data_IF_223800116949
#
_entry.id   IF_223800116949
#
_cell.length_a   1.000
_cell.length_b   1.000
_cell.length_c   1.000
_cell.angle_alpha   90.00
_cell.angle_beta   90.00
_cell.angle_gamma   90.00
#
_symmetry.space_group_name_H-M   'P 1'
#
loop_
_entity.id
_entity.type
_entity.pdbx_description
1 polymer ?
#
# COMPACT_ATOMS: atom_id res chain seq x y z
N UNK A 1 36.35 6.42 -5.21
CA UNK A 1 35.58 5.38 -6.07
C UNK A 1 34.47 5.78 -6.61
N UNK A 2 34.10 7.31 -6.78
CA UNK A 2 33.35 7.55 -8.20
C UNK A 2 33.88 7.45 -8.99
N UNK A 3 35.38 7.32 -9.33
CA UNK A 3 35.62 6.99 -10.70
C UNK A 3 35.08 5.66 -11.07
N UNK A 4 35.00 4.74 -10.25
CA UNK A 4 34.93 3.16 -10.67
C UNK A 4 33.78 2.97 -11.17
N UNK A 5 33.05 3.92 -10.24
CA UNK A 5 31.41 3.85 -10.63
C UNK A 5 30.64 4.43 -11.60
N UNK A 6 31.52 4.97 -11.89
CA UNK A 6 31.72 6.08 -13.16
C UNK A 6 32.02 5.11 -14.60
N UNK A 7 33.05 4.16 -14.33
CA UNK A 7 33.27 2.95 -15.20
C UNK A 7 32.53 2.34 -15.36
N UNK A 8 32.44 1.60 -14.40
CA UNK A 8 30.80 0.64 -14.39
C UNK A 8 29.46 1.51 -15.29
N UNK A 9 29.02 2.92 -14.97
CA UNK A 9 28.04 2.79 -15.25
C UNK A 9 28.07 3.76 -17.39
N UNK A 10 29.58 3.58 -17.44
CA UNK A 10 29.53 3.52 -18.69
C UNK A 10 29.65 2.05 -19.74
N UNK A 11 29.62 1.50 -19.29
CA UNK A 11 29.85 -0.01 -19.14
C UNK A 11 28.41 -0.34 -19.25
N UNK A 12 27.48 -0.16 -18.61
CA UNK A 12 25.78 -0.72 -18.14
C UNK A 12 25.07 -0.03 -19.37
N UNK A 13 25.72 1.53 -20.00
CA UNK A 13 24.66 1.83 -20.96
C UNK A 13 24.72 1.03 -21.98
N UNK A 14 26.61 0.27 -22.21
CA UNK A 14 26.60 -0.28 -23.43
C UNK A 14 25.60 -1.25 -23.32
N UNK A 15 25.84 -2.32 -22.08
CA UNK A 15 25.12 -4.05 -22.23
C UNK A 15 23.24 -2.98 -21.93
N UNK A 16 23.06 -2.10 -21.59
CA UNK A 16 21.36 -1.81 -21.70
C UNK A 16 21.06 -1.74 -23.10
N UNK A 17 22.18 -1.11 -24.23
CA UNK A 17 21.78 -0.79 -25.21
C UNK A 17 21.45 -1.96 -26.05
N UNK A 18 22.61 -3.13 -25.84
CA UNK A 18 22.22 -4.80 -26.18
C UNK A 18 20.63 -5.47 -25.86
N UNK A 19 20.52 -4.85 -24.88
CA UNK A 19 18.90 -5.41 -24.55
C UNK A 19 18.12 -5.22 -25.17
N UNK A 20 18.13 -3.87 -25.96
CA UNK A 20 17.29 -3.25 -27.15
C UNK A 20 17.58 -3.70 -29.04
N UNK A 21 18.53 -4.23 -29.16
CA UNK A 21 19.35 -4.57 -30.09
C UNK A 21 18.72 -5.90 -31.17
N UNK A 22 17.69 -5.50 -31.93
CA UNK A 22 17.21 -6.49 -32.65
C UNK A 22 18.20 -7.11 -33.65
N UNK A 23 19.36 -7.08 -33.76
CA UNK A 23 20.51 -8.40 -34.53
C UNK A 23 20.78 -8.91 -33.54
N UNK A 24 20.95 -8.90 -31.63
CA UNK A 24 21.96 -10.14 -31.10
C UNK A 24 21.01 -11.24 -31.19
N UNK A 25 21.84 -12.53 -30.98
CA UNK A 25 21.08 -13.65 -30.62
C UNK A 25 20.85 -13.45 -28.98
N UNK A 26 19.94 -14.27 -28.56
CA UNK A 26 19.46 -14.80 -27.65
C UNK A 26 20.73 -15.25 -26.71
N UNK A 27 21.02 -15.98 -27.46
CA UNK A 27 22.48 -16.20 -26.24
C UNK A 27 23.36 -14.70 -25.60
N UNK A 28 23.83 -14.39 -26.87
CA UNK A 28 24.48 -12.84 -26.63
C UNK A 28 23.41 -11.99 -25.72
N UNK A 29 21.94 -11.71 -26.19
CA UNK A 29 21.64 -11.23 -24.95
C UNK A 29 21.07 -11.66 -23.61
N UNK A 30 21.40 -13.03 -23.45
CA UNK A 30 21.54 -13.48 -22.01
C UNK A 30 22.46 -13.13 -21.63
N UNK A 31 24.08 -13.09 -22.39
CA UNK A 31 25.08 -12.57 -21.12
C UNK A 31 25.26 -11.53 -21.14
N UNK A 32 24.70 -10.49 -21.93
CA UNK A 32 24.97 -9.05 -21.55
C UNK A 32 24.19 -8.51 -20.65
N UNK A 33 22.81 -9.58 -20.70
CA UNK A 33 22.07 -9.30 -19.58
C UNK A 33 22.71 -9.88 -18.56
N UNK A 34 23.29 -10.88 -17.92
CA UNK A 34 23.75 -11.15 -16.76
C UNK A 34 24.86 -10.40 -16.30
N UNK A 35 25.74 -9.78 -17.62
CA UNK A 35 26.80 -8.80 -17.03
C UNK A 35 26.02 -7.50 -16.48
N UNK A 36 25.03 -7.00 -17.02
CA UNK A 36 24.63 -6.21 -16.47
C UNK A 36 23.92 -6.20 -14.75
N UNK A 37 23.23 -6.85 -14.78
CA UNK A 37 22.83 -7.70 -13.72
C UNK A 37 24.15 -7.07 -12.90
N UNK A 38 25.26 -8.16 -13.08
CA UNK A 38 26.66 -7.84 -11.96
C UNK A 38 27.12 -6.45 -12.19
N UNK A 39 26.85 -5.91 -12.83
CA UNK A 39 27.34 -4.69 -12.65
C UNK A 39 26.58 -3.65 -11.90
N UNK A 40 25.36 -3.79 -11.80
CA UNK A 40 24.62 -3.10 -11.27
C UNK A 40 24.53 -3.44 -9.81
N UNK A 41 24.39 -4.27 -9.64
CA UNK A 41 25.07 -4.80 -8.05
C UNK A 41 25.62 -4.84 -7.52
N UNK A 42 27.18 -4.37 -8.19
CA UNK A 42 28.22 -4.11 -7.58
C UNK A 42 28.14 -2.52 -7.08
N UNK A 43 27.66 -1.72 -8.13
CA UNK A 43 27.21 -0.41 -7.91
C UNK A 43 26.56 -0.54 -6.69
N UNK A 44 25.43 -0.79 -6.23
CA UNK A 44 24.67 -0.35 -5.21
C UNK A 44 25.51 -1.34 -4.30
N UNK A 45 26.31 -2.35 -4.26
CA UNK A 45 27.04 -2.56 -2.87
C UNK A 45 28.01 -1.69 -2.34
N UNK A 46 28.75 -1.56 -3.45
CA UNK A 46 29.95 -0.73 -3.09
C UNK A 46 29.97 1.25 -3.39
N UNK A 47 28.98 1.62 -3.61
CA UNK A 47 28.58 2.92 -3.77
C UNK A 47 27.75 3.20 -3.59
N UNK A 48 26.20 2.71 -2.86
CA UNK A 48 25.21 3.08 -2.54
C UNK A 48 24.60 4.64 -3.31
N UNK A 49 25.00 5.70 -2.70
CA UNK A 49 24.61 6.79 -2.88
C UNK A 49 24.61 7.54 -4.24
N UNK A 50 26.18 6.96 -5.11
CA UNK A 50 26.43 7.49 -6.43
C UNK A 50 25.08 6.64 -7.57
N UNK A 51 24.64 5.32 -6.71
CA UNK A 51 24.35 4.19 -7.50
C UNK A 51 22.65 4.74 -7.40
N UNK A 52 22.03 5.48 -6.33
CA UNK A 52 20.77 5.98 -6.25
C UNK A 52 20.59 7.03 -6.82
N UNK A 53 21.85 7.78 -7.26
CA UNK A 53 21.81 8.94 -7.71
C UNK A 53 21.66 9.28 -9.36
N UNK A 54 22.44 7.59 -9.33
CA UNK A 54 21.89 7.31 -11.08
C UNK A 54 21.01 6.39 -11.14
N UNK A 55 20.23 6.64 -10.37
CA UNK A 55 18.75 5.49 -10.42
C UNK A 55 19.24 4.39 -11.08
N UNK A 56 20.71 3.28 -10.94
CA UNK A 56 20.79 2.21 -10.90
C UNK A 56 19.92 1.45 -10.76
N UNK A 57 19.02 1.14 -9.30
CA UNK A 57 17.88 0.50 -9.18
C UNK A 57 17.01 0.41 -9.87
N UNK A 58 16.30 1.20 -10.13
CA UNK A 58 15.40 1.69 -11.30
C UNK A 58 15.54 1.31 -12.55
N UNK A 59 17.04 1.05 -13.51
CA UNK A 59 17.39 0.73 -14.41
C UNK A 59 17.79 -0.69 -14.36
N UNK A 60 18.29 -1.21 -13.60
CA UNK A 60 18.35 -3.05 -13.02
C UNK A 60 16.98 -3.60 -13.40
N UNK A 61 16.11 -2.89 -12.93
CA UNK A 61 14.72 -3.38 -12.88
C UNK A 61 14.14 -3.76 -14.10
N UNK A 62 14.23 -2.42 -14.77
CA UNK A 62 13.46 -1.84 -15.94
C UNK A 62 14.18 -3.12 -17.36
N UNK A 63 15.52 -2.74 -17.12
CA UNK A 63 15.75 -3.53 -18.41
C UNK A 63 16.54 -4.96 -18.06
N UNK A 64 16.61 -5.01 -17.26
CA UNK A 64 17.23 -6.36 -16.92
C UNK A 64 15.78 -7.90 -16.08
N UNK A 65 15.11 -6.73 -16.41
CA UNK A 65 13.91 -7.70 -15.98
C UNK A 65 12.75 -6.95 -16.32
N UNK A 66 11.94 -6.14 -15.98
CA UNK A 66 10.72 -5.71 -16.09
C UNK A 66 9.81 -5.67 -18.14
N UNK A 67 11.24 -5.51 -18.46
CA UNK A 67 11.01 -5.33 -19.86
C UNK A 67 10.74 -6.53 -20.49
N UNK A 68 11.61 -7.87 -20.02
CA UNK A 68 11.92 -9.07 -20.70
C UNK A 68 10.37 -10.06 -20.15
N UNK A 69 10.23 -9.45 -18.66
CA UNK A 69 8.97 -9.76 -18.18
C UNK A 69 7.76 -9.34 -18.68
N UNK A 70 7.34 -8.09 -19.46
CA UNK A 70 6.30 -7.47 -20.24
C UNK A 70 6.21 -8.33 -21.18
N UNK A 71 7.23 -8.47 -22.59
CA UNK A 71 7.66 -9.39 -23.55
C UNK A 71 6.86 -10.59 -23.36
N UNK A 72 7.31 -11.19 -22.60
CA UNK A 72 6.97 -12.74 -22.19
C UNK A 72 5.48 -12.82 -22.09
N UNK A 73 5.21 -12.10 -21.46
CA UNK A 73 3.63 -11.75 -20.56
C UNK A 73 2.89 -11.82 -21.74
N UNK A 74 3.02 -10.87 -22.53
CA UNK A 74 2.01 -10.15 -24.22
C UNK A 74 2.41 -11.71 -24.83
N UNK A 75 3.50 -12.18 -24.72
CA UNK A 75 3.28 -13.56 -26.04
C UNK A 75 2.35 -14.64 -25.42
N UNK A 76 2.95 -14.57 -23.67
CA UNK A 76 2.27 -16.20 -23.51
C UNK A 76 0.33 -15.68 -22.97
N UNK A 77 0.02 -14.69 -23.01
CA UNK A 77 -1.31 -14.66 -23.31
C UNK A 77 -2.06 -14.41 -24.51
N UNK A 78 -1.38 -13.95 -25.92
CA UNK A 78 -1.83 -13.90 -26.95
C UNK A 78 -2.10 -15.15 -27.25
N UNK A 79 -3.88 -15.66 -27.32
CA UNK A 79 -3.64 -17.03 -28.05
C UNK A 79 -3.21 -17.81 -29.28
N UNK A 80 -3.14 -16.52 -30.21
CA UNK A 80 -2.81 -17.07 -32.16
C UNK A 80 -1.10 -17.41 -31.78
N UNK A 81 -0.62 -17.26 -30.26
CA UNK A 81 0.82 -17.70 -30.50
C UNK A 81 1.00 -19.42 -30.50
N UNK A 82 1.62 -19.82 -31.88
CA UNK A 82 2.08 -21.39 -31.19
C UNK A 82 2.77 -21.53 -30.75
N UNK A 83 3.52 -20.87 -30.32
CA UNK A 83 4.39 -21.00 -29.12
C UNK A 83 4.16 -21.24 -27.95
N UNK A 84 3.07 -20.80 -27.35
CA UNK A 84 2.51 -20.26 -26.53
C UNK A 84 3.35 -20.97 -25.13
N UNK A 85 3.05 -22.28 -25.00
CA UNK A 85 3.34 -22.87 -24.03
C UNK A 85 4.73 -22.87 -24.09
N UNK A 86 5.82 -22.90 -24.67
CA UNK A 86 7.09 -22.90 -24.41
C UNK A 86 7.40 -21.74 -24.21
N UNK A 87 6.63 -20.05 -24.48
CA UNK A 87 6.75 -18.85 -23.97
C UNK A 87 6.86 -18.89 -22.75
N UNK A 88 5.39 -19.52 -22.02
CA UNK A 88 4.89 -19.53 -20.74
C UNK A 88 6.21 -20.48 -19.84
N UNK A 89 6.56 -21.48 -20.21
CA UNK A 89 7.69 -21.98 -19.57
C UNK A 89 8.82 -21.23 -19.17
N UNK A 90 9.22 -20.48 -20.56
CA UNK A 90 10.24 -19.23 -20.43
C UNK A 90 10.23 -18.46 -19.39
N UNK A 91 8.81 -17.94 -19.42
CA UNK A 91 8.72 -16.78 -18.58
C UNK A 91 8.77 -17.33 -17.04
N UNK A 92 8.03 -18.94 -16.75
CA UNK A 92 8.33 -19.19 -15.35
C UNK A 92 9.72 -19.42 -15.21
N UNK A 93 10.67 -20.10 -15.81
CA UNK A 93 12.20 -19.95 -15.64
C UNK A 93 12.67 -18.76 -15.21
N UNK A 94 12.55 -17.43 -16.37
CA UNK A 94 12.66 -16.18 -16.02
C UNK A 94 12.09 -15.83 -15.05
N UNK A 95 11.09 -15.78 -14.16
CA UNK A 95 10.96 -15.22 -13.19
C UNK A 95 11.45 -15.98 -11.79
N UNK A 96 11.91 -17.20 -11.90
CA UNK A 96 12.39 -18.21 -10.76
C UNK A 96 14.03 -17.42 -10.38
N UNK A 97 14.54 -17.10 -12.20
CA UNK A 97 16.10 -16.64 -11.75
C UNK A 97 15.98 -14.89 -11.53
N UNK A 98 14.75 -14.05 -11.92
CA UNK A 98 14.81 -12.71 -11.00
C UNK A 98 14.47 -13.10 -9.72
N UNK A 99 13.99 -13.77 -9.29
CA UNK A 99 13.39 -14.32 -7.86
C UNK A 99 14.64 -14.26 -7.01
N UNK A 100 15.82 -15.44 -7.51
CA UNK A 100 16.90 -15.57 -7.10
C UNK A 100 17.87 -14.44 -6.60
N UNK A 101 18.06 -13.99 -8.30
CA UNK A 101 18.61 -12.50 -7.79
C UNK A 101 18.08 -11.66 -6.54
N UNK A 102 17.09 -11.00 -6.97
CA UNK A 102 16.61 -9.49 -5.90
C UNK A 102 16.70 -10.57 -4.28
N UNK A 103 16.78 -12.01 -4.37
CA UNK A 103 17.21 -12.75 -2.96
C UNK A 103 18.31 -12.59 -2.68
N UNK A 104 19.02 -12.85 -3.37
CA UNK A 104 20.55 -12.94 -3.62
C UNK A 104 21.21 -11.34 -3.32
N UNK A 105 20.82 -10.63 -3.77
CA UNK A 105 20.65 -9.25 -3.95
C UNK A 105 20.54 -8.28 -2.76
N UNK A 106 19.33 -8.70 -1.85
CA UNK A 106 18.88 -8.74 -1.08
C UNK A 106 19.58 -9.00 0.30
N UNK A 107 20.15 -10.09 0.61
CA UNK A 107 20.69 -10.82 1.59
C UNK A 107 22.25 -10.22 1.56
N UNK A 108 23.08 -9.79 0.27
CA UNK A 108 24.11 -9.01 0.29
C UNK A 108 24.14 -7.66 1.01
N UNK A 109 22.74 -7.10 0.12
CA UNK A 109 22.88 -5.58 0.51
C UNK A 109 22.28 -5.46 1.87
N UNK A 110 21.85 -6.19 2.80
CA UNK A 110 21.65 -6.65 3.73
C UNK A 110 22.86 -6.88 5.07
N UNK A 111 23.99 -7.60 4.36
CA UNK A 111 25.15 -8.16 5.44
C UNK A 111 26.13 -7.00 5.19
N UNK A 112 26.55 -6.39 3.85
CA UNK A 112 26.93 -5.56 3.70
C UNK A 112 27.08 -4.15 4.41
N UNK A 113 25.81 -3.71 4.35
CA UNK A 113 25.47 -2.52 5.05
C UNK A 113 24.21 -2.67 6.70
N UNK A 114 24.73 -3.89 6.72
CA UNK A 114 23.74 -4.27 8.98
C UNK A 114 22.66 -4.18 8.64
N UNK A 115 21.69 -4.08 7.66
CA UNK A 115 20.71 -3.36 7.85
C UNK A 115 19.37 -4.88 8.65
N UNK A 116 18.90 -4.86 9.44
CA UNK A 116 18.28 -5.74 9.92
C UNK A 116 16.89 -5.77 9.94
N UNK A 117 16.52 -6.90 9.04
CA UNK A 117 15.22 -7.30 8.42
C UNK A 117 14.18 -8.47 9.31
N UNK A 118 13.50 -8.29 9.66
CA UNK A 118 12.61 -9.24 10.77
C UNK A 118 12.44 -10.42 9.56
N UNK A 119 12.30 -10.20 8.32
CA UNK A 119 12.02 -11.72 7.72
C UNK A 119 13.42 -12.24 7.37
N UNK A 120 14.51 -11.65 7.76
CA UNK A 120 15.97 -12.07 7.22
C UNK A 120 16.53 -13.20 8.16
N UNK A 121 16.54 -14.73 7.64
CA UNK A 121 17.39 -15.59 8.12
C UNK A 121 18.72 -15.18 7.64
N UNK A 122 19.52 -14.62 9.21
CA UNK A 122 20.91 -14.94 9.17
C UNK A 122 21.74 -15.95 8.87
N UNK A 123 22.70 -16.37 8.29
CA UNK A 123 23.66 -17.40 7.96
C UNK A 123 23.90 -17.75 9.31
N UNK A 124 24.31 -17.06 9.93
CA UNK A 124 25.06 -17.25 11.63
C UNK A 124 23.95 -17.85 12.31
N UNK A 125 22.64 -17.65 12.02
CA UNK A 125 21.35 -18.32 12.90
C UNK A 125 21.08 -19.93 11.79
N UNK A 126 21.77 -19.83 10.80
CA UNK A 126 21.45 -21.40 10.52
C UNK A 126 22.86 -22.21 10.71
N UNK A 127 23.50 -22.00 11.40
CA UNK A 127 25.02 -22.56 11.90
C UNK A 127 26.07 -22.92 10.55
N UNK A 128 25.57 -22.73 9.23
CA UNK A 128 26.18 -22.75 8.16
C UNK A 128 27.72 -22.03 8.13
N UNK A 129 27.53 -20.91 7.98
CA UNK A 129 29.56 -20.26 8.03
C UNK A 129 29.14 -18.82 8.75
N UNK A 130 30.13 -18.58 9.64
CA UNK A 130 31.18 -17.34 10.22
C UNK A 130 31.18 -16.35 9.37
N UNK A 131 30.52 -15.67 9.53
CA UNK A 131 30.08 -14.48 7.42
C UNK A 131 31.89 -13.66 7.94
N UNK A 132 32.79 -13.98 7.41
CA UNK A 132 34.29 -13.35 6.74
C UNK A 132 34.26 -13.15 5.08
N UNK A 133 32.89 -12.58 4.92
CA UNK A 133 33.13 -11.95 3.37
C UNK A 133 34.42 -10.81 3.31
N UNK A 134 35.59 -11.57 3.11
CA UNK A 134 36.79 -9.99 2.47
C UNK A 134 35.89 -9.74 1.56
N UNK A 135 35.28 -8.16 1.43
CA UNK A 135 35.08 -7.70 0.71
C UNK A 135 36.77 -6.66 0.24
N UNK A 136 37.24 -7.31 -1.14
CA UNK A 136 38.14 -7.03 -1.10
C UNK A 136 38.37 -5.45 -2.19
N UNK A 137 37.28 -4.92 -1.90
CA UNK A 137 36.66 -3.49 -2.55
C UNK A 137 36.60 -2.42 -1.51
N UNK A 138 37.09 -1.15 -0.83
CA UNK A 138 36.07 -0.39 -0.32
C UNK A 138 35.02 -0.35 -0.27
N UNK A 139 34.35 -0.34 0.32
CA UNK A 139 32.41 0.60 -0.01
C UNK A 139 33.01 1.63 1.16
N UNK A 140 31.78 2.13 0.21
CA UNK A 140 31.53 3.80 0.39
C UNK A 140 30.38 3.03 2.01
N UNK A 141 30.54 3.81 2.89
CA UNK A 141 29.31 3.33 4.12
C UNK A 141 28.33 4.41 3.53
N UNK A 142 27.34 3.99 3.14
CA UNK A 142 25.90 4.62 2.93
C UNK A 142 25.23 5.45 4.28
N UNK A 143 23.80 6.23 4.05
CA UNK A 143 23.00 6.69 4.52
C UNK A 143 22.06 5.37 5.13
N UNK A 144 21.83 5.28 6.28
CA UNK A 144 20.49 4.64 7.00
C UNK A 144 19.72 4.80 6.10
N UNK A 145 19.04 5.99 5.45
CA UNK A 145 18.11 5.79 4.84
C UNK A 145 18.01 5.57 3.35
N UNK A 146 19.08 5.79 2.69
CA UNK A 146 19.67 4.85 1.55
C UNK A 146 19.68 3.36 1.50
N UNK A 147 19.69 2.88 2.82
CA UNK A 147 20.22 1.09 3.11
C UNK A 147 18.72 0.98 3.60
N UNK A 148 17.68 1.35 4.17
CA UNK A 148 16.14 1.02 4.35
C UNK A 148 15.42 1.47 2.77
N UNK A 149 15.82 2.25 2.02
CA UNK A 149 14.78 2.77 0.93
C UNK A 149 15.68 1.25 -0.25
N UNK A 150 16.79 0.88 -0.81
CA UNK A 150 16.86 0.19 -1.51
C UNK A 150 16.26 -1.66 -1.21
N UNK A 151 16.85 -1.47 -0.05
CA UNK A 151 16.14 -3.14 0.64
C UNK A 151 14.52 -2.96 0.73
N UNK A 152 13.90 -2.20 0.68
CA UNK A 152 12.62 -1.87 0.67
C UNK A 152 11.82 -1.57 -0.80
N UNK A 153 13.16 -1.40 -1.93
CA UNK A 153 12.58 -1.67 -3.34
C UNK A 153 13.01 -2.79 -3.96
N UNK A 154 14.26 -3.94 -3.32
CA UNK A 154 14.14 -5.63 -3.49
C UNK A 154 12.90 -5.75 -3.07
N UNK A 155 12.96 -6.10 -1.91
CA UNK A 155 11.30 -6.25 -1.49
C UNK A 155 9.74 -6.29 -2.34
N UNK A 156 10.10 -5.11 -2.69
CA UNK A 156 8.75 -4.37 -3.68
C UNK A 156 8.79 -5.48 -4.67
N UNK A 157 10.20 -5.49 -5.74
CA UNK A 157 9.96 -6.05 -6.66
C UNK A 157 10.29 -7.97 -6.52
N UNK A 158 10.88 -8.48 -5.53
CA UNK A 158 10.01 -9.66 -4.91
C UNK A 158 8.71 -9.94 -4.54
N UNK A 159 7.88 -8.93 -4.23
CA UNK A 159 6.09 -8.48 -4.70
C UNK A 159 6.40 -8.62 -5.89
N UNK A 160 6.56 -8.38 -6.63
CA UNK A 160 6.19 -7.79 -8.35
C UNK A 160 6.35 -9.42 -8.80
N UNK A 161 7.96 -10.21 -8.64
CA UNK A 161 7.79 -11.48 -9.37
C UNK A 161 7.10 -12.50 -8.40
N UNK A 162 7.02 -12.45 -7.35
CA UNK A 162 5.89 -13.41 -6.65
C UNK A 162 4.60 -13.37 -7.38
N UNK A 163 4.31 -12.19 -7.61
CA UNK A 163 2.81 -11.86 -8.32
C UNK A 163 3.13 -12.22 -9.25
N UNK A 164 3.54 -12.03 -10.29
CA UNK A 164 3.93 -12.79 -11.62
C UNK A 164 3.56 -14.17 -12.00
N UNK A 165 4.03 -14.95 -10.48
CA UNK A 165 4.27 -16.45 -10.51
C UNK A 165 2.84 -16.68 -9.66
N UNK A 166 2.17 -15.95 -9.99
CA UNK A 166 0.65 -16.02 -8.88
C UNK A 166 1.02 -16.54 -7.74
N UNK A 167 1.88 -16.32 -6.85
CA UNK A 167 1.99 -16.61 -5.62
C UNK A 167 1.42 -15.54 -4.42
N UNK A 168 0.37 -15.25 -4.69
CA UNK A 168 -0.59 -14.30 -3.88
C UNK A 168 -0.21 -13.64 -2.56
N UNK A 169 0.21 -15.24 -1.93
CA UNK A 169 0.20 -14.92 -0.15
C UNK A 169 2.14 -13.92 0.12
N UNK A 170 2.85 -15.19 -1.26
CA UNK A 170 4.25 -14.40 -0.50
C UNK A 170 4.44 -13.16 -1.24
N UNK A 171 3.68 -12.68 -2.27
CA UNK A 171 3.43 -11.00 -2.82
C UNK A 171 3.20 -10.64 -1.74
N UNK A 172 2.01 -10.72 -1.04
CA UNK A 172 1.59 -9.77 -0.15
C UNK A 172 2.37 -9.60 0.94
N UNK A 173 3.03 -10.73 1.54
CA UNK A 173 4.31 -11.04 2.46
C UNK A 173 5.36 -9.91 2.11
N UNK A 174 5.99 -10.44 1.08
CA UNK A 174 6.87 -9.33 0.60
C UNK A 174 6.73 -7.63 0.71
N UNK A 175 5.49 -7.35 0.18
CA UNK A 175 5.04 -5.85 0.41
C UNK A 175 4.76 -5.18 1.64
N UNK A 176 4.13 -6.63 2.35
CA UNK A 176 4.00 -5.92 3.96
C UNK A 176 5.17 -5.41 4.46
N UNK A 177 6.33 -6.46 4.36
CA UNK A 177 7.95 -5.96 4.70
C UNK A 177 8.37 -5.01 4.11
N UNK A 178 7.73 -5.00 3.19
CA UNK A 178 8.53 -3.41 1.92
C UNK A 178 7.54 -2.35 3.09
N UNK A 179 6.37 -2.39 3.20
CA UNK A 179 5.77 -1.19 3.53
C UNK A 179 6.16 -1.01 5.27
N UNK A 180 6.69 -1.61 5.96
CA UNK A 180 7.29 -1.83 7.39
C UNK A 180 8.36 -1.06 7.20
N UNK A 181 9.28 -0.80 6.07
CA UNK A 181 10.99 -0.51 6.30
C UNK A 181 10.88 0.88 6.03
N UNK A 182 9.95 1.24 4.96
CA UNK A 182 10.20 2.89 4.97
C UNK A 182 8.38 3.38 4.61
N UNK A 183 7.58 3.72 5.39
CA UNK A 183 6.45 3.68 5.74
C UNK A 183 5.70 5.00 4.85
N UNK A 184 6.73 6.42 4.63
CA UNK A 184 6.71 7.10 4.29
C UNK A 184 6.52 7.43 2.41
N UNK A 185 6.74 5.85 1.44
CA UNK A 185 6.88 5.57 0.55
C UNK A 185 5.63 4.92 0.21
N UNK A 186 4.93 5.50 -0.92
CA UNK A 186 3.57 4.99 -1.18
C UNK A 186 3.40 3.65 -1.86
N UNK A 187 4.51 3.48 -3.02
CA UNK A 187 4.59 2.10 -3.51
C UNK A 187 4.25 1.20 -3.28
N UNK A 188 4.43 0.26 -1.94
CA UNK A 188 4.53 -0.60 -1.43
C UNK A 188 2.60 -0.88 -1.19
N UNK A 189 1.87 0.23 -0.99
CA UNK A 189 0.33 0.28 -0.41
C UNK A 189 -0.36 0.09 -1.73
N UNK A 190 -0.02 1.00 -2.70
CA UNK A 190 -0.37 0.53 -3.90
C UNK A 190 -0.40 -1.04 -5.19
N UNK A 191 0.58 -1.80 -4.54
CA UNK A 191 0.77 -3.05 -5.11
C UNK A 191 -0.24 -3.68 -4.16
N UNK A 192 -0.62 -3.62 -2.48
CA UNK A 192 -1.25 -4.35 -1.87
C UNK A 192 -2.56 -3.76 -2.32
N UNK A 193 -2.89 -2.89 -3.00
CA UNK A 193 -4.02 -2.58 -3.20
C UNK A 193 -4.76 -2.92 -4.55
N UNK A 194 -3.57 -3.32 -5.69
CA UNK A 194 -3.78 -4.31 -6.51
C UNK A 194 -4.02 -6.13 -6.23
N UNK A 195 -2.85 -6.24 -5.36
CA UNK A 195 -3.68 -7.84 -4.82
C UNK A 195 -4.39 -7.82 -4.22
N UNK A 196 -5.19 -7.28 -3.18
CA UNK A 196 -6.37 -7.17 -2.46
C UNK A 196 -7.79 -7.01 -4.06
N UNK A 197 -7.26 -6.33 -4.12
CA UNK A 197 -8.68 -6.01 -5.69
C UNK A 197 -8.65 -7.18 -6.61
N UNK A 198 -7.76 -7.70 -6.73
CA UNK A 198 -7.25 -8.94 -7.70
C UNK A 198 -8.24 -10.34 -7.17
N UNK A 199 -8.05 -10.22 -5.52
CA UNK A 199 -9.18 -11.46 -4.45
C UNK A 199 -10.79 -10.54 -4.49
N UNK A 200 -11.27 -9.44 -5.19
CA UNK A 200 -12.35 -9.25 -4.61
C UNK A 200 -12.75 -8.31 -3.62
N UNK A 201 -11.51 -7.90 -2.68
CA UNK A 201 -11.49 -7.38 -1.26
C UNK A 201 -11.72 -6.08 -1.72
N UNK A 202 -12.70 -5.54 -2.06
CA UNK A 202 -12.81 -4.05 -2.42
C UNK A 202 -12.96 -2.76 -1.13
N UNK A 203 -13.20 -3.64 0.27
CA UNK A 203 -12.48 -2.30 1.05
C UNK A 203 -10.89 -2.32 1.56
N UNK A 204 -10.19 -3.18 1.36
CA UNK A 204 -9.03 -3.34 1.70
C UNK A 204 -8.45 -2.86 0.07
N UNK A 205 -9.04 -2.98 -0.84
CA UNK A 205 -8.31 -1.92 -1.66
C UNK A 205 -8.60 -0.73 -2.05
N UNK A 206 -9.56 -0.05 -1.49
CA UNK A 206 -9.56 1.45 -1.53
C UNK A 206 -8.95 1.83 -0.07
N UNK A 207 -8.94 1.01 0.75
CA UNK A 207 -8.28 1.69 1.95
C UNK A 207 -6.18 1.63 1.99
N UNK A 208 -6.15 0.58 0.52
CA UNK A 208 -4.85 0.73 0.18
C UNK A 208 -4.26 1.63 -0.35
N UNK A 209 -5.05 2.28 -1.77
CA UNK A 209 -5.24 3.15 -2.42
C UNK A 209 -5.10 4.60 -1.36
N UNK A 210 -5.77 4.65 -0.58
CA UNK A 210 -5.95 5.82 -0.08
C UNK A 210 -4.46 5.80 1.26
N UNK A 211 -3.87 4.89 1.64
CA UNK A 211 -2.71 4.45 2.34
C UNK A 211 -1.89 4.99 1.49
N UNK A 212 -1.69 4.20 -0.04
CA UNK A 212 -0.47 4.81 -0.83
C UNK A 212 -0.40 6.16 -1.33
N UNK A 213 -1.47 7.00 -1.01
CA UNK A 213 -1.89 8.74 -1.39
C UNK A 213 -1.45 9.48 -0.27
N UNK A 214 -1.75 8.95 1.14
CA UNK A 214 -1.80 9.46 2.33
C UNK A 214 -0.16 9.67 3.01
N UNK A 215 1.11 9.99 2.36
CA UNK A 215 2.32 9.65 2.91
C UNK A 215 3.21 10.77 2.48
N UNK A 216 4.38 10.90 2.70
CA UNK A 216 5.04 12.05 2.42
C UNK A 216 5.75 11.76 0.84
N UNK A 217 5.74 10.84 0.62
CA UNK A 217 5.87 10.71 -1.21
C UNK A 217 5.24 9.25 -1.47
N UNK A 218 4.13 10.39 -1.98
CA UNK A 218 2.85 9.36 -2.59
C UNK A 218 2.82 8.75 -3.85
N UNK A 219 2.73 7.56 -4.10
CA UNK A 219 2.63 7.00 -5.48
C UNK A 219 1.73 7.78 -6.74
N UNK A 220 2.38 7.98 -7.52
CA UNK A 220 1.53 9.11 -8.70
C UNK A 220 0.00 8.25 -8.75
N UNK A 221 0.62 6.90 -9.51
CA UNK A 221 -0.61 5.60 -10.07
C UNK A 221 -1.92 5.56 -8.92
N UNK A 222 -1.69 6.01 -8.04
CA UNK A 222 -2.56 5.40 -6.77
C UNK A 222 -3.67 6.51 -7.28
N UNK A 223 -3.51 7.75 -7.16
CA UNK A 223 -4.73 8.58 -7.66
C UNK A 223 -5.79 8.24 -8.79
N UNK A 224 -5.01 7.80 -9.90
CA UNK A 224 -5.97 7.33 -10.79
C UNK A 224 -6.62 6.09 -10.96
N UNK A 225 -5.80 5.30 -9.98
CA UNK A 225 -5.90 4.34 -9.81
C UNK A 225 -7.76 4.16 -8.84
N UNK A 226 -7.55 4.75 -7.84
CA UNK A 226 -8.41 5.39 -7.01
C UNK A 226 -9.87 5.74 -7.29
N UNK A 227 -9.25 7.16 -8.15
CA UNK A 227 -10.42 7.38 -9.34
C UNK A 227 -11.17 6.73 -9.70
N UNK A 228 -10.52 5.91 -10.39
CA UNK A 228 -11.43 4.75 -11.32
C UNK A 228 -11.82 3.61 -10.48
N UNK A 229 -11.41 3.20 -9.50
CA UNK A 229 -11.94 2.27 -8.89
C UNK A 229 -13.28 2.89 -8.40
N UNK A 230 -13.21 4.14 -7.95
CA UNK A 230 -14.73 4.91 -7.39
C UNK A 230 -15.72 5.30 -8.18
N UNK A 231 -15.21 5.40 -9.49
CA UNK A 231 -15.82 5.50 -10.50
C UNK A 231 -16.98 4.61 -11.08
N UNK A 232 -15.88 3.61 -11.34
CA UNK A 232 -16.53 2.40 -11.25
C UNK A 232 -17.72 1.98 -10.34
N UNK A 233 -17.28 2.29 -9.12
CA UNK A 233 -18.47 1.89 -8.10
C UNK A 233 -19.56 2.99 -7.92
N UNK A 234 -19.61 4.10 -8.54
CA UNK A 234 -20.74 4.95 -8.80
C UNK A 234 -21.73 4.60 -10.04
N UNK A 235 -20.73 3.64 -10.97
CA UNK A 235 -21.65 3.02 -12.16
C UNK A 235 -22.95 1.99 -11.47
N UNK A 236 -22.48 1.23 -10.86
CA UNK A 236 -23.36 0.38 -9.86
C UNK A 236 -24.84 0.89 -9.47
N UNK A 237 -26.06 0.07 -9.37
CA UNK A 237 -27.17 0.53 -9.14
C UNK A 237 -27.50 0.22 -7.96
N UNK A 238 -27.94 1.74 -7.11
CA UNK A 238 -28.51 1.79 -5.88
C UNK A 238 -28.99 0.81 -5.28
N UNK A 239 -28.49 0.48 -3.87
CA UNK A 239 -29.12 -0.81 -3.28
C UNK A 239 -30.28 -0.71 -3.50
N UNK A 240 -31.54 -1.56 -3.61
CA UNK A 240 -32.78 -1.38 -3.32
C UNK A 240 -33.29 -1.94 -1.73
N UNK A 241 -32.72 -2.92 -1.15
CA UNK A 241 -32.66 -3.22 -0.07
C UNK A 241 -32.54 -2.62 0.83
N UNK A 242 -33.58 -2.89 2.25
CA UNK A 242 -33.84 -2.45 3.56
C UNK A 242 -32.85 -2.85 4.22
N UNK A 243 -32.40 -3.95 4.38
CA UNK A 243 -31.37 -4.23 5.22
C UNK A 243 -30.50 -5.02 4.35
N UNK A 244 -28.97 -4.67 5.05
CA UNK A 244 -27.42 -4.82 4.37
C UNK A 244 -26.35 -6.22 4.88
N UNK A 245 -26.02 -6.93 4.04
CA UNK A 245 -25.03 -7.69 4.13
C UNK A 245 -23.92 -6.71 4.16
N UNK A 246 -22.81 -7.39 5.03
CA UNK A 246 -21.35 -6.45 5.17
C UNK A 246 -21.01 -6.49 3.42
N UNK A 247 -21.26 -6.97 2.37
CA UNK A 247 -20.99 -6.82 1.28
C UNK A 247 -21.76 -5.71 0.30
N UNK A 248 -22.89 -5.70 0.89
CA UNK A 248 -23.61 -4.78 0.37
C UNK A 248 -23.47 -3.10 1.21
N UNK A 249 -23.23 -2.95 2.18
CA UNK A 249 -22.75 -1.62 3.21
C UNK A 249 -21.18 -1.22 2.44
N UNK A 250 -20.42 -2.46 2.34
CA UNK A 250 -19.26 -2.07 1.81
C UNK A 250 -19.26 -0.83 0.53
N UNK A 251 -20.07 -1.53 -0.28
CA UNK A 251 -20.37 -1.24 -1.77
C UNK A 251 -21.15 0.33 -1.70
N UNK A 252 -22.05 0.54 -0.49
CA UNK A 252 -22.28 1.66 -0.28
C UNK A 252 -21.61 2.73 0.69
N UNK A 253 -20.83 2.33 1.62
CA UNK A 253 -19.96 2.62 1.85
C UNK A 253 -18.45 3.27 1.09
N UNK A 254 -18.14 2.67 -0.33
CA UNK A 254 -17.44 3.17 -1.01
C UNK A 254 -17.79 3.71 -2.20
N UNK A 255 -19.01 3.95 -2.32
CA UNK A 255 -20.21 5.04 -3.33
C UNK A 255 -20.22 5.83 -2.87
N UNK A 256 -20.11 6.11 -0.89
CA UNK A 256 -20.35 7.64 -0.47
C UNK A 256 -18.88 8.07 -0.70
N UNK A 257 -17.82 7.25 -0.39
CA UNK A 257 -16.34 7.92 -0.62
C UNK A 257 -16.66 8.48 -2.04
N UNK A 258 -17.01 7.62 -3.21
CA UNK A 258 -17.00 8.32 -4.69
C UNK A 258 -17.70 9.62 -4.63
N UNK A 259 -19.27 9.84 -3.98
CA UNK A 259 -19.43 10.98 -4.41
C UNK A 259 -18.86 11.82 -3.83
N UNK A 260 -18.10 11.68 -2.39
CA UNK A 260 -17.30 12.85 -2.20
C UNK A 260 -16.09 13.17 -2.67
N UNK A 261 -15.33 12.19 -2.89
CA UNK A 261 -14.19 12.23 -3.75
C UNK A 261 -13.93 12.72 -5.40
N UNK A 262 -15.14 12.82 -5.78
CA UNK A 262 -15.35 12.73 -7.31
C UNK A 262 -16.30 14.02 -7.38
N UNK A 263 -16.41 14.90 -6.36
CA UNK A 263 -17.75 15.43 -6.40
C UNK A 263 -18.50 15.52 -7.33
N UNK A 264 -19.27 14.00 -7.39
CA UNK A 264 -20.54 13.63 -7.94
C UNK A 264 -21.63 13.33 -7.56
N UNK A 265 -22.87 13.53 -8.06
CA UNK A 265 -24.58 13.10 -7.40
C UNK A 265 -24.35 13.68 -6.24
N UNK A 266 -24.12 14.71 -5.26
CA UNK A 266 -24.12 14.92 -4.53
C UNK A 266 -25.39 14.85 -3.29
N UNK A 267 -25.96 15.24 -4.49
CA UNK A 267 -27.83 14.99 -3.86
C UNK A 267 -27.79 13.66 -3.26
N UNK A 268 -26.94 12.76 -3.14
CA UNK A 268 -27.19 10.83 -2.77
C UNK A 268 -26.38 11.06 -1.53
N UNK A 269 -25.55 12.51 -1.03
CA UNK A 269 -25.58 11.96 0.21
C UNK A 269 -25.98 11.40 1.52
N UNK A 270 -26.62 12.60 1.93
CA UNK A 270 -27.53 12.48 2.56
C UNK A 270 -28.51 11.34 2.83
N UNK A 271 -29.13 10.90 2.13
CA UNK A 271 -29.62 9.43 2.51
C UNK A 271 -29.08 8.52 2.52
N UNK A 272 -27.93 8.59 1.50
CA UNK A 272 -26.37 7.49 2.08
C UNK A 272 -26.09 7.27 3.09
N UNK A 273 -25.66 8.08 3.78
CA UNK A 273 -25.27 8.53 5.13
C UNK A 273 -26.34 7.95 6.53
N UNK A 274 -27.70 8.65 5.92
CA UNK A 274 -28.50 8.02 7.38
C UNK A 274 -28.65 6.64 6.80
N UNK A 275 -28.58 5.72 6.26
CA UNK A 275 -28.91 3.98 5.90
C UNK A 275 -27.42 3.66 6.18
N UNK A 276 -26.15 4.47 6.09
CA UNK A 276 -24.92 3.92 6.71
C UNK A 276 -24.88 3.81 8.12
N UNK A 277 -25.53 4.99 8.38
CA UNK A 277 -25.31 5.40 10.11
C UNK A 277 -26.05 3.50 11.19
N UNK A 278 -27.66 3.88 9.91
CA UNK A 278 -28.38 2.28 10.58
C UNK A 278 -27.78 1.12 10.31
N UNK A 279 -27.39 0.93 8.94
CA UNK A 279 -26.61 -0.44 8.94
C UNK A 279 -25.05 -0.79 9.77
N UNK A 280 -24.59 0.28 9.58
CA UNK A 280 -23.06 0.02 10.58
C UNK A 280 -23.58 -0.26 11.83
N UNK A 281 -23.99 0.55 12.80
CA UNK A 281 -24.57 0.09 14.22
C UNK A 281 -25.37 -1.49 14.27
N UNK A 282 -26.27 -1.43 12.75
CA UNK A 282 -27.07 -3.07 13.02
C UNK A 282 -25.75 -4.30 13.20
N UNK A 283 -24.86 -4.26 11.82
CA UNK A 283 -23.93 -4.95 11.23
C UNK A 283 -22.57 -4.60 12.36
N UNK A 284 -22.52 -3.65 13.24
CA UNK A 284 -21.31 -3.77 14.34
C UNK A 284 -21.94 -5.25 15.54
N UNK A 285 -23.19 -4.30 15.65
CA UNK A 285 -23.70 -5.20 17.41
C UNK A 285 -23.98 -6.23 16.93
N UNK A 286 -24.30 -6.55 15.21
CA UNK A 286 -24.39 -8.42 15.18
C UNK A 286 -22.96 -8.87 15.07
N UNK A 287 -21.77 -8.37 15.44
CA UNK A 287 -20.21 -8.83 14.88
C UNK A 287 -19.97 -9.31 13.38
N UNK A 288 -20.72 -8.63 12.69
CA UNK A 288 -20.21 -8.96 11.31
C UNK A 288 -19.24 -8.26 11.11
N UNK A 289 -18.50 -7.49 11.36
CA UNK A 289 -16.79 -7.12 11.46
C UNK A 289 -16.09 -7.13 12.01
N UNK A 290 -14.92 -7.30 11.86
CA UNK A 290 -13.56 -7.67 12.21
C UNK A 290 -13.10 -6.17 12.67
N UNK A 291 -12.22 -6.25 13.39
CA UNK A 291 -11.24 -4.92 13.72
C UNK A 291 -10.61 -4.12 13.02
N UNK A 292 -10.03 -5.02 12.12
CA UNK A 292 -9.19 -4.70 10.93
C UNK A 292 -10.04 -3.86 9.92
N UNK A 293 -11.07 -4.65 9.28
CA UNK A 293 -12.21 -4.05 8.79
C UNK A 293 -12.77 -2.58 9.23
N UNK A 294 -13.29 -2.73 10.37
CA UNK A 294 -13.07 -1.24 11.51
C UNK A 294 -12.29 -0.16 11.00
N UNK A 295 -10.78 -0.84 11.64
CA UNK A 295 -9.78 0.23 11.38
C UNK A 295 -9.67 0.87 9.69
N UNK A 296 -9.80 0.04 8.57
CA UNK A 296 -10.32 0.32 7.49
C UNK A 296 -10.96 1.22 6.95
N UNK A 297 -12.13 1.18 7.57
CA UNK A 297 -13.82 2.06 7.23
C UNK A 297 -13.46 3.36 8.20
N UNK A 298 -12.62 3.59 9.23
CA UNK A 298 -11.99 4.66 9.79
C UNK A 298 -10.73 5.31 9.24
N UNK A 299 -9.67 4.40 8.96
CA UNK A 299 -8.87 5.19 7.81
C UNK A 299 -9.31 6.09 6.66
N UNK A 300 -10.32 5.14 6.24
CA UNK A 300 -10.94 6.16 4.59
C UNK A 300 -11.80 7.06 4.91
N UNK A 301 -12.29 7.08 6.19
CA UNK A 301 -13.21 8.27 6.49
C UNK A 301 -11.95 9.37 6.61
N UNK A 302 -10.95 9.37 7.76
CA UNK A 302 -10.00 10.28 7.81
C UNK A 302 -9.28 10.72 6.41
N UNK A 303 -9.08 9.81 5.76
CA UNK A 303 -8.09 9.89 4.33
C UNK A 303 -9.07 11.22 3.78
N UNK A 304 -10.77 11.14 3.70
CA UNK A 304 -11.43 11.92 2.86
C UNK A 304 -11.30 13.36 3.71
N UNK A 305 -11.38 12.95 4.93
CA UNK A 305 -11.85 14.28 6.14
C UNK A 305 -10.43 15.11 5.70
N UNK A 306 -8.93 14.29 5.77
CA UNK A 306 -7.93 15.13 5.26
C UNK A 306 -7.70 16.12 4.14
N UNK A 307 -8.10 15.20 3.08
CA UNK A 307 -8.20 15.30 1.32
C UNK A 307 -9.02 16.74 1.28
N UNK A 308 -9.98 16.62 2.27
CA UNK A 308 -10.93 17.96 1.81
C UNK A 308 -10.41 18.86 2.42
N UNK A 309 -9.65 18.96 3.88
CA UNK A 309 -9.39 20.11 4.96
C UNK A 309 -8.09 19.36 5.47
N UNK A 310 -6.93 19.45 4.74
CA UNK A 310 -5.92 19.46 5.84
C UNK A 310 -5.37 20.32 6.84
N UNK A 311 -4.30 19.98 7.42
CA UNK A 311 -3.80 20.62 8.85
C UNK A 311 -3.33 22.18 8.08
N UNK A 312 -3.64 22.98 7.64
CA UNK A 312 -3.82 24.40 6.90
C UNK A 312 -4.92 24.98 7.49
N UNK A 313 -5.79 24.09 7.90
CA UNK A 313 -7.26 24.38 8.48
C UNK A 313 -7.13 25.23 9.48
N UNK A 314 -6.04 24.34 10.46
CA UNK A 314 -6.20 24.62 12.04
C UNK A 314 -5.53 26.13 12.06
N UNK A 315 -4.98 26.48 11.30
CA UNK A 315 -4.16 28.00 11.22
C UNK A 315 -4.46 29.02 10.32
N UNK A 316 -5.62 28.42 9.03
CA UNK A 316 -5.56 30.04 8.26
C UNK A 316 -6.92 29.32 7.87
N UNK A 317 -8.00 30.69 7.61
CA UNK A 317 -9.06 31.03 7.33
C UNK A 317 -9.24 30.52 5.81
N UNK A 318 -10.63 29.37 5.13
CA UNK A 318 -10.47 28.91 4.00
C UNK A 318 -11.45 29.58 3.60
N UNK A 319 -11.86 29.94 2.18
CA UNK A 319 -13.02 29.65 1.94
C UNK A 319 -13.56 28.26 1.04
N UNK A 320 -14.71 27.84 0.97
CA UNK A 320 -15.05 26.61 0.41
C UNK A 320 -16.24 27.01 -0.61
N UNK A 321 -16.27 25.91 -1.30
CA UNK A 321 -17.13 25.92 -2.23
C UNK A 321 -18.46 25.38 -1.67
N UNK A 322 -19.78 25.72 -1.67
CA UNK A 322 -21.16 24.72 -1.43
C UNK A 322 -20.99 23.51 -1.30
N UNK A 323 -20.61 22.71 -2.65
CA UNK A 323 -20.08 21.08 -2.38
C UNK A 323 -19.09 21.22 -1.83
N UNK A 324 -18.70 21.27 -1.35
CA UNK A 324 -17.10 21.13 -0.78
C UNK A 324 -17.21 21.62 0.74
N UNK A 325 -18.02 22.09 1.09
CA UNK A 325 -18.90 22.49 2.21
C UNK A 325 -20.12 21.30 2.40
N UNK A 326 -20.85 20.76 1.13
CA UNK A 326 -21.67 19.66 1.62
C UNK A 326 -20.70 18.91 2.17
N UNK A 327 -19.93 18.17 1.14
CA UNK A 327 -19.17 16.91 1.11
C UNK A 327 -18.50 16.70 2.42
N UNK A 328 -17.97 17.77 3.03
CA UNK A 328 -16.88 17.82 4.85
C UNK A 328 -18.46 17.78 5.44
N UNK A 329 -19.65 18.27 5.72
CA UNK A 329 -20.52 18.14 6.94
C UNK A 329 -21.04 16.47 6.45
N UNK A 330 -21.17 15.65 5.19
CA UNK A 330 -21.68 15.03 5.32
C UNK A 330 -21.02 13.54 5.91
N UNK A 331 -19.67 14.01 5.60
CA UNK A 331 -18.62 12.68 5.96
C UNK A 331 -18.23 13.02 7.30
N UNK A 332 -18.28 14.30 7.83
CA UNK A 332 -18.03 15.05 9.26
C UNK A 332 -18.99 14.21 10.04
N UNK A 333 -20.34 14.19 9.44
CA UNK A 333 -21.38 14.07 10.54
C UNK A 333 -21.58 12.13 10.06
N UNK A 334 -21.06 11.10 9.26
CA UNK A 334 -21.29 9.76 9.24
C UNK A 334 -19.52 9.59 9.91
N UNK A 335 -18.37 10.27 10.17
CA UNK A 335 -17.59 10.04 10.84
C UNK A 335 -17.84 10.00 12.64
N UNK A 336 -18.94 10.90 13.09
CA UNK A 336 -19.06 10.87 14.12
C UNK A 336 -20.14 10.41 14.67
N UNK A 337 -21.24 10.16 13.45
CA UNK A 337 -22.19 9.08 13.85
C UNK A 337 -21.23 7.39 14.11
N UNK A 338 -20.62 7.44 13.57
CA UNK A 338 -19.47 5.88 13.30
C UNK A 338 -18.79 5.79 14.97
N UNK A 339 -18.54 6.96 15.24
CA UNK A 339 -17.45 7.13 16.37
C UNK A 339 -18.36 6.69 17.90
N UNK A 340 -19.50 7.45 17.89
CA UNK A 340 -20.62 7.28 18.63
C UNK A 340 -21.32 5.63 19.23
N UNK A 341 -21.28 5.17 17.58
CA UNK A 341 -21.64 3.70 17.50
C UNK A 341 -20.11 2.61 17.75
N UNK A 342 -19.15 2.83 17.74
CA UNK A 342 -18.23 2.08 18.25
C UNK A 342 -18.24 2.66 19.68
N UNK A 343 -17.97 3.65 20.34
CA UNK A 343 -17.82 3.85 21.49
C UNK A 343 -18.81 3.17 22.17
N UNK A 344 -20.10 2.66 21.82
CA UNK A 344 -21.77 2.35 22.54
C UNK A 344 -21.14 0.78 22.04
N UNK A 345 -20.19 0.35 21.79
CA UNK A 345 -20.31 -1.20 21.03
C UNK A 345 -19.77 -2.48 22.76
N UNK A 346 -18.70 -1.67 23.57
CA UNK A 346 -18.10 -2.37 23.73
C UNK A 346 -18.94 -2.31 25.48
N UNK A 347 -20.07 -1.38 25.64
CA UNK A 347 -20.52 -1.29 26.84
C UNK A 347 -21.86 -1.98 26.86
N UNK A 348 -22.41 -2.66 25.71
CA UNK A 348 -23.39 -3.45 25.79
C UNK A 348 -23.17 -4.58 26.75
N UNK A 349 -24.06 -5.26 27.60
CA UNK A 349 -23.70 -6.08 28.99
C UNK A 349 -23.92 -7.91 27.83
N UNK A 350 -22.96 -8.08 26.98
CA UNK A 350 -22.74 -9.92 26.81
C UNK A 350 -21.58 -9.63 27.90
N UNK A 351 -21.67 -9.61 29.08
CA UNK A 351 -20.51 -10.04 30.41
C UNK A 351 -20.25 -11.71 29.83
N UNK A 352 -19.38 -12.20 29.21
CA UNK A 352 -19.00 -13.46 29.48
C UNK A 352 -17.50 -14.07 28.96
N UNK A 353 -16.99 -13.11 27.49
CA UNK A 353 -15.84 -13.49 26.78
C UNK A 353 -15.14 -12.13 27.10
N UNK A 354 -13.61 -12.15 27.67
CA UNK A 354 -12.90 -11.02 27.46
C UNK A 354 -11.83 -10.64 26.36
N UNK A 355 -12.28 -11.61 24.95
CA UNK A 355 -12.10 -11.07 24.25
C UNK A 355 -12.63 -10.00 23.16
N UNK A 356 -13.85 -10.17 23.29
CA UNK A 356 -14.89 -9.63 22.69
C UNK A 356 -15.11 -8.21 22.39
N UNK A 357 -14.98 -7.28 23.51
CA UNK A 357 -14.80 -6.36 24.05
C UNK A 357 -14.10 -5.10 23.23
N UNK A 358 -13.32 -5.88 22.90
CA UNK A 358 -11.82 -5.08 22.14
C UNK A 358 -11.92 -4.82 20.80
N UNK A 359 -12.49 -5.84 20.00
CA UNK A 359 -12.46 -5.26 18.38
C UNK A 359 -12.60 -3.71 18.09
N UNK A 360 -13.86 -3.40 18.74
CA UNK A 360 -13.67 -1.42 17.96
C UNK A 360 -12.66 -0.82 18.51
N UNK A 361 -12.11 -1.01 19.58
CA UNK A 361 -10.70 -0.30 20.47
C UNK A 361 -9.97 0.33 19.21
N UNK A 362 -9.32 -0.51 18.58
CA UNK A 362 -8.46 0.26 17.60
C UNK A 362 -8.70 1.50 17.16
N UNK A 363 -10.31 1.04 15.95
CA UNK A 363 -10.84 2.16 15.41
C UNK A 363 -11.27 3.31 15.77
N UNK A 364 -11.47 3.20 17.62
CA UNK A 364 -11.85 4.32 18.33
C UNK A 364 -10.35 5.21 18.27
N UNK A 365 -9.35 4.16 19.13
CA UNK A 365 -8.02 4.94 19.10
C UNK A 365 -7.98 5.91 18.31
N UNK A 366 -8.03 5.45 16.61
CA UNK A 366 -7.08 5.99 15.36
C UNK A 366 -8.48 6.78 15.41
N UNK A 367 -9.32 7.25 15.76
CA UNK A 367 -10.62 8.42 15.30
C UNK A 367 -9.86 8.95 16.34
N UNK A 368 -10.17 8.90 17.54
CA UNK A 368 -9.49 9.81 18.64
C UNK A 368 -8.45 10.80 18.74
N UNK A 369 -6.97 9.97 17.63
CA UNK A 369 -5.67 10.20 17.65
C UNK A 369 -5.69 11.36 16.81
N UNK A 370 -6.79 11.16 15.80
CA UNK A 370 -7.50 12.04 15.25
C UNK A 370 -8.08 13.31 15.29
N UNK A 371 -8.78 13.18 16.25
CA UNK A 371 -9.65 14.45 16.95
C UNK A 371 -8.87 15.46 17.49
N UNK A 372 -8.09 14.72 18.39
CA UNK A 372 -7.17 15.33 19.16
C UNK A 372 -6.15 16.17 17.89
N UNK A 373 -5.33 16.05 17.17
CA UNK A 373 -4.81 16.66 16.68
C UNK A 373 -5.53 17.67 15.56
N UNK A 374 -6.95 18.27 15.67
CA UNK A 374 -8.13 18.61 15.32
C UNK A 374 -8.96 19.49 16.21
N UNK A 375 -8.55 20.79 16.29
CA UNK A 375 -9.46 21.38 17.74
C UNK A 375 -10.28 21.73 17.14
N UNK A 376 -10.19 22.64 16.07
CA UNK A 376 -11.02 23.63 15.06
C UNK A 376 -12.42 22.08 15.17
N UNK A 377 -12.33 21.35 14.96
CA UNK A 377 -13.23 19.98 14.65
C UNK A 377 -14.40 19.94 15.59
N UNK A 378 -14.01 20.47 16.90
CA UNK A 378 -14.76 20.79 17.81
C UNK A 378 -15.64 21.98 18.13
N UNK A 379 -15.79 22.99 17.16
CA UNK A 379 -16.65 23.73 16.64
C UNK A 379 -17.48 23.92 15.61
N UNK A 380 -17.37 22.69 15.20
CA UNK A 380 -18.42 22.19 13.61
C UNK A 380 -19.49 22.04 14.37
N UNK A 381 -20.48 22.47 13.78
CA UNK A 381 -22.30 22.19 13.81
C UNK A 381 -22.50 20.73 14.03
N UNK A 382 -21.98 20.29 13.16
CA UNK A 382 -22.10 18.32 12.58
C UNK A 382 -21.51 17.57 14.15
N UNK A 383 -20.52 18.57 14.55
CA UNK A 383 -19.50 17.61 16.20
C UNK A 383 -20.84 18.08 16.98
N UNK A 384 -21.30 19.01 17.11
CA UNK A 384 -22.19 19.70 18.36
C UNK A 384 -23.62 18.74 18.28
N UNK A 385 -24.32 19.03 17.42
CA UNK A 385 -25.52 17.94 17.25
C UNK A 385 -25.12 16.33 17.71
N UNK A 386 -23.67 16.31 17.46
CA UNK A 386 -23.30 14.71 18.31
C UNK A 386 -22.65 14.54 19.25
N UNK A 387 -23.19 15.90 20.11
CA UNK A 387 -22.44 15.86 21.29
C UNK A 387 -22.93 13.93 22.41
N UNK A 388 -23.77 13.64 21.99
CA UNK A 388 -24.41 12.33 22.59
C UNK A 388 -23.36 11.32 22.65
N UNK A 389 -22.31 11.26 21.59
CA UNK A 389 -21.66 10.80 21.89
C UNK A 389 -20.71 10.77 23.12
N UNK A 390 -20.21 11.67 23.59
CA UNK A 390 -19.16 11.78 24.82
C UNK A 390 -19.61 10.96 26.13
N UNK A 391 -20.65 11.12 26.96
CA UNK A 391 -21.26 10.06 27.86
C UNK A 391 -20.90 8.77 27.48
N UNK A 392 -21.06 8.65 26.39
CA UNK A 392 -20.79 6.85 25.99
C UNK A 392 -19.13 6.53 25.86
N UNK A 393 -18.92 7.82 25.39
CA UNK A 393 -16.96 7.50 25.53
C UNK A 393 -16.53 7.73 27.27
N UNK A 394 -16.95 8.28 27.66
CA UNK A 394 -17.00 8.26 29.51
C UNK A 394 -16.84 7.16 29.88
N UNK A 395 -18.17 7.01 29.80
CA UNK A 395 -18.45 5.50 30.12
C UNK A 395 -17.52 3.82 29.70
N UNK A 396 -17.45 4.45 28.57
CA UNK A 396 -16.48 3.29 27.95
C UNK A 396 -14.96 3.51 28.52
N UNK A 397 -14.42 4.98 29.13
CA UNK A 397 -13.19 5.12 29.91
C UNK A 397 -13.19 4.20 30.98
N UNK A 398 -14.05 4.65 31.98
CA UNK A 398 -14.57 4.33 32.66
C UNK A 398 -14.45 3.05 33.40
N UNK A 399 -14.86 2.03 32.20
CA UNK A 399 -15.17 0.60 32.14
C UNK A 399 -13.43 -0.20 32.37
N UNK A 400 -12.45 0.77 31.95
CA UNK A 400 -11.00 -0.14 32.22
C UNK A 400 -10.39 0.36 33.51
N UNK A 401 -10.86 0.86 34.17
CA UNK A 401 -10.45 1.39 35.54
C UNK A 401 -11.12 0.36 36.49
#
# INVERSE_FOLDING_TARGET
MSLLCAQYLRQAEVLKADMTDSKLGPAEAWTSRQALQDLYQKMLVTDLEYALDKKVEQDLWNHAFKNQITTLQGQAKNRANPNRSEVQANLSLFLEAASGFYTQLLQELCTVFNVDLPCRVKSSQLGIISNKQTHTSAIVKPQSSSCSYICQHCLVHLGDIARYRNQTSQAESYYRHAAQLVPSNGQPYNQLAILASSKGDHLTTIFYYCRSIAVKFPFPAASTNLQKALSKALESRDEVKTQWGISDFIKAFIKFHGHVYLSKNLEKLNPLREKLEEQFKRLLFQKIFNSQQLVHITVINLFQLHHLRDFSNETEPHSYSQDEQLCWTQLLALFMSFLGILCKCPLRNDYQEESWGSYPLPALKVSMDWLKLRPSVFQEAVVDERQYVWPWMISLLNSFQ
#
